data_IF_012648880231
#
_entry.id   IF_012648880231
#
_cell.length_a   1.000
_cell.length_b   1.000
_cell.length_c   1.000
_cell.angle_alpha   90.00
_cell.angle_beta   90.00
_cell.angle_gamma   90.00
#
_symmetry.space_group_name_H-M   'P 1'
#
loop_
_entity.id
_entity.type
_entity.pdbx_description
1 polymer ?
#
# COMPACT_ATOMS: atom_id res chain seq x y z
N UNK A 1 -16.37 17.15 3.39
CA UNK A 1 -15.06 16.94 2.87
C UNK A 1 -14.76 16.16 2.93
N UNK A 2 -14.35 14.65 2.08
CA UNK A 2 -13.40 13.35 2.54
C UNK A 2 -12.32 13.64 1.81
N UNK A 3 -11.42 12.42 1.87
CA UNK A 3 -10.44 12.08 0.96
C UNK A 3 -10.57 10.44 0.91
N UNK A 4 -10.68 9.90 -0.36
CA UNK A 4 -11.06 8.94 -1.18
C UNK A 4 -9.48 8.52 -1.47
N UNK A 5 -8.75 7.26 -1.46
CA UNK A 5 -7.46 7.27 -1.61
C UNK A 5 -7.60 5.74 -2.61
N UNK A 6 -7.40 5.48 -3.70
CA UNK A 6 -7.54 4.21 -4.26
C UNK A 6 -5.77 4.27 -4.26
N UNK A 7 -5.48 3.09 -3.73
CA UNK A 7 -3.75 2.72 -3.06
C UNK A 7 -3.09 1.64 -3.09
N UNK A 8 -1.92 1.95 -3.32
CA UNK A 8 -0.95 0.62 -2.94
C UNK A 8 -1.01 0.36 -1.29
N UNK A 9 -1.14 -0.96 -0.89
CA UNK A 9 -0.24 -1.54 0.58
C UNK A 9 0.22 -2.63 0.36
N UNK A 10 1.49 -1.95 0.81
CA UNK A 10 2.76 -3.13 0.95
C UNK A 10 3.59 -3.33 1.94
N UNK A 11 3.95 -4.57 2.51
CA UNK A 11 4.95 -4.84 3.16
C UNK A 11 5.83 -4.91 3.33
N UNK A 12 6.80 -3.39 3.86
CA UNK A 12 8.25 -3.61 3.79
C UNK A 12 8.76 -4.18 4.27
N UNK A 13 10.16 -5.47 4.32
CA UNK A 13 10.79 -6.08 4.19
C UNK A 13 12.44 -5.58 4.37
N UNK A 14 12.60 -4.74 5.32
CA UNK A 14 13.69 -3.73 5.74
C UNK A 14 14.86 -4.65 5.96
N UNK A 15 15.87 -5.22 5.09
CA UNK A 15 17.21 -5.66 5.33
C UNK A 15 18.45 -4.68 5.38
N UNK A 16 18.97 -4.74 6.91
CA UNK A 16 20.28 -4.18 7.10
C UNK A 16 21.36 -5.19 6.71
N UNK A 17 22.28 -4.37 5.68
CA UNK A 17 23.93 -5.11 5.21
C UNK A 17 24.68 -4.17 6.02
N UNK A 18 25.99 -4.92 5.67
CA UNK A 18 27.24 -4.11 5.79
C UNK A 18 27.67 -3.34 4.19
N UNK A 19 27.13 -4.42 2.79
CA UNK A 19 27.35 -3.92 1.55
C UNK A 19 26.00 -4.60 1.13
N UNK A 20 25.59 -3.96 -0.46
CA UNK A 20 24.65 -5.02 -1.51
C UNK A 20 25.29 -5.71 -1.77
N UNK A 21 24.85 -6.90 -2.00
CA UNK A 21 25.20 -8.12 -2.30
C UNK A 21 25.50 -8.31 -3.93
N UNK A 22 26.72 -8.94 -4.11
CA UNK A 22 27.16 -9.22 -5.67
C UNK A 22 26.71 -10.19 -5.90
N UNK A 23 26.43 -10.63 -7.40
CA UNK A 23 26.54 -11.84 -7.87
C UNK A 23 26.96 -12.95 -7.52
N UNK A 24 25.95 -13.94 -6.84
CA UNK A 24 26.42 -15.31 -6.23
C UNK A 24 26.62 -14.79 -4.79
N UNK A 25 26.53 -14.11 -4.20
CA UNK A 25 26.74 -13.89 -2.74
C UNK A 25 25.75 -13.98 -1.63
N UNK A 26 25.99 -14.36 -1.04
CA UNK A 26 25.58 -14.69 0.52
C UNK A 26 25.88 -13.86 1.66
N UNK A 27 24.55 -13.24 1.79
CA UNK A 27 25.26 -12.34 3.13
C UNK A 27 24.70 -12.34 3.91
N UNK A 28 25.04 -12.51 5.64
CA UNK A 28 23.58 -12.43 6.86
C UNK A 28 23.67 -10.91 7.06
N UNK A 29 22.52 -10.50 7.59
CA UNK A 29 21.27 -9.54 7.73
C UNK A 29 22.09 -8.72 8.98
N UNK A 30 22.69 -7.50 9.28
CA UNK A 30 22.71 -7.09 10.52
C UNK A 30 21.63 -7.23 11.49
N UNK A 31 20.35 -6.70 10.81
CA UNK A 31 18.95 -6.53 11.35
C UNK A 31 17.82 -6.69 10.30
N UNK A 32 16.83 -7.10 10.53
CA UNK A 32 15.41 -6.76 9.89
C UNK A 32 14.53 -6.01 10.30
N UNK A 33 13.60 -5.58 9.49
CA UNK A 33 12.50 -5.10 10.34
C UNK A 33 11.22 -4.70 9.24
N UNK A 34 10.13 -5.09 9.92
CA UNK A 34 9.13 -5.28 8.84
C UNK A 34 7.79 -4.53 9.18
N UNK A 35 7.41 -3.53 8.58
CA UNK A 35 6.53 -2.58 8.48
C UNK A 35 5.85 -1.86 7.31
N UNK A 36 4.69 -1.51 7.81
CA UNK A 36 3.85 -0.89 6.67
C UNK A 36 4.18 0.17 5.60
N UNK A 37 4.24 -0.24 4.10
CA UNK A 37 4.80 0.37 3.21
C UNK A 37 3.59 0.46 2.10
N UNK A 38 4.03 1.26 1.20
CA UNK A 38 3.11 1.47 -0.10
C UNK A 38 3.04 3.17 -0.41
N UNK A 39 2.67 3.74 -1.43
CA UNK A 39 2.37 4.83 -1.74
C UNK A 39 1.26 5.34 -0.94
N UNK A 40 0.06 4.19 -1.84
CA UNK A 40 -1.32 4.41 -1.27
C UNK A 40 -1.32 5.07 0.57
N UNK A 41 -0.57 3.64 0.94
CA UNK A 41 -1.09 3.03 2.61
C UNK A 41 -0.39 4.61 3.64
N UNK A 42 0.71 5.05 2.85
CA UNK A 42 1.39 6.16 3.24
C UNK A 42 0.68 7.91 3.43
N UNK A 43 0.09 7.97 1.93
CA UNK A 43 -0.95 9.16 2.29
C UNK A 43 -1.96 9.30 2.74
N UNK A 44 -2.94 7.65 2.62
CA UNK A 44 -3.80 7.75 3.55
C UNK A 44 -3.81 7.75 4.95
N UNK A 45 -2.51 7.46 5.67
CA UNK A 45 -1.67 7.79 7.11
C UNK A 45 -1.63 9.49 7.23
N UNK A 46 -0.67 9.73 6.46
CA UNK A 46 -0.71 11.39 6.18
C UNK A 46 -1.60 12.37 6.55
N UNK A 47 -2.67 11.84 5.37
CA UNK A 47 -3.81 12.25 5.13
C UNK A 47 -4.77 12.43 6.68
N UNK A 48 -4.92 11.50 7.20
CA UNK A 48 -5.74 11.20 8.27
C UNK A 48 -4.88 11.62 9.74
N UNK A 49 -3.77 11.84 9.82
CA UNK A 49 -2.79 12.66 10.98
C UNK A 49 -3.31 14.54 10.83
N UNK A 50 -3.19 14.24 9.18
CA UNK A 50 -3.49 15.95 9.31
C UNK A 50 -4.82 16.41 9.26
N UNK A 51 -5.89 15.46 9.63
CA UNK A 51 -7.46 16.08 10.24
C UNK A 51 -8.30 15.55 8.97
N UNK A 52 -7.84 14.83 7.78
CA UNK A 52 -8.78 15.00 7.14
C UNK A 52 -9.72 13.15 7.48
N UNK A 53 -10.78 13.34 6.99
CA UNK A 53 -11.34 12.14 6.96
C UNK A 53 -11.18 11.51 5.73
N UNK A 54 -10.52 9.91 6.38
CA UNK A 54 -9.82 9.32 4.92
C UNK A 54 -9.94 7.70 4.66
N UNK A 55 -10.45 7.57 3.87
CA UNK A 55 -10.90 6.52 3.13
C UNK A 55 -9.88 5.90 2.64
N UNK A 56 -9.50 4.23 2.47
CA UNK A 56 -8.68 3.83 1.88
C UNK A 56 -9.05 2.87 1.22
N UNK A 57 -8.92 2.76 -0.07
CA UNK A 57 -9.49 1.51 -1.35
C UNK A 57 -7.85 0.97 -1.07
N UNK A 58 -8.09 -0.55 -1.94
CA UNK A 58 -7.06 -1.31 -1.87
C UNK A 58 -7.14 -2.72 -1.94
N UNK A 59 -6.38 -3.14 -2.00
CA UNK A 59 -6.36 -4.81 -1.72
C UNK A 59 -5.30 -5.22 -0.96
N UNK A 60 -5.27 -6.43 -0.35
CA UNK A 60 -4.29 -7.13 0.25
C UNK A 60 -4.45 -8.78 0.34
N UNK A 61 -3.36 -9.46 0.93
CA UNK A 61 -3.19 -10.96 0.56
C UNK A 61 -4.45 -10.97 2.19
N UNK A 62 -5.25 -12.36 2.80
CA UNK A 62 -6.23 -12.24 3.35
C UNK A 62 -5.89 -12.53 4.62
N UNK A 63 -4.39 -12.92 4.82
CA UNK A 63 -3.61 -13.42 6.59
C UNK A 63 -2.96 -12.19 7.17
N UNK A 64 -3.13 -11.00 6.49
CA UNK A 64 -2.21 -9.80 7.22
C UNK A 64 -3.40 -8.63 8.14
N UNK A 65 -3.59 -8.80 8.71
CA UNK A 65 -4.50 -8.25 9.82
C UNK A 65 -3.95 -7.09 10.54
N UNK A 66 -2.58 -7.10 10.86
CA UNK A 66 -2.33 -6.03 11.14
C UNK A 66 -1.74 -4.87 10.66
N UNK A 67 -1.67 -5.31 8.89
CA UNK A 67 -1.54 -4.13 8.34
C UNK A 67 -2.88 -3.30 8.34
N UNK A 68 -4.12 -3.82 8.47
CA UNK A 68 -5.59 -2.91 8.08
C UNK A 68 -5.46 -2.32 9.92
N UNK A 69 -5.11 -2.74 11.37
CA UNK A 69 -5.48 -2.34 12.24
C UNK A 69 -4.15 -1.18 12.52
N UNK A 70 -2.84 -1.37 11.66
CA UNK A 70 -2.08 -0.29 11.55
C UNK A 70 -2.82 0.84 10.47
N UNK A 71 -3.19 0.86 9.82
CA UNK A 71 -3.99 2.06 9.14
C UNK A 71 -5.17 2.50 10.25
N UNK A 72 -6.27 1.62 10.55
CA UNK A 72 -7.22 1.71 11.44
C UNK A 72 -6.68 3.05 12.70
N UNK A 73 -5.55 2.59 13.17
CA UNK A 73 -4.75 3.05 14.23
C UNK A 73 -4.09 4.52 13.80
N UNK A 74 -3.90 4.50 12.79
CA UNK A 74 -3.83 6.16 11.99
C UNK A 74 -4.69 6.87 11.57
N UNK A 75 -5.98 6.33 11.88
CA UNK A 75 -7.52 6.88 11.70
C UNK A 75 -7.93 6.69 10.24
N UNK A 76 -7.58 5.68 9.56
CA UNK A 76 -8.26 5.72 8.28
C UNK A 76 -9.10 4.98 8.48
N UNK A 77 -10.10 4.84 7.67
CA UNK A 77 -11.49 4.30 7.17
C UNK A 77 -11.06 3.00 6.50
N UNK A 78 -10.89 1.68 6.64
CA UNK A 78 -10.99 0.77 6.20
C UNK A 78 -11.58 -0.12 5.49
N UNK A 79 -12.41 0.23 5.57
CA UNK A 79 -14.40 -0.65 4.94
C UNK A 79 -13.84 -1.20 3.43
N UNK A 80 -13.31 -0.40 2.54
CA UNK A 80 -13.18 -0.93 1.22
C UNK A 80 -11.77 -1.35 1.18
N UNK A 81 -10.90 -1.52 2.09
CA UNK A 81 -9.76 -2.53 1.82
C UNK A 81 -10.19 -4.35 1.39
N UNK A 82 -9.93 -4.59 0.29
CA UNK A 82 -10.29 -6.24 0.04
C UNK A 82 -9.39 -6.89 0.57
N UNK A 83 -9.86 -8.15 0.90
CA UNK A 83 -8.84 -9.21 1.18
C UNK A 83 -8.78 -10.34 -0.05
N UNK A 84 -7.89 -10.52 -0.84
CA UNK A 84 -8.21 -11.53 -1.85
C UNK A 84 -7.40 -12.65 -1.53
N UNK A 85 -8.46 -13.69 -0.96
CA UNK A 85 -7.43 -15.54 -0.77
C UNK A 85 -6.32 -15.56 -2.22
N UNK A 86 -6.01 -16.09 -1.53
CA UNK A 86 -4.04 -16.74 -3.05
C UNK A 86 -3.78 -15.63 -3.73
N UNK A 87 -3.99 -14.49 -3.00
CA UNK A 87 -2.93 -13.11 -3.04
C UNK A 87 -1.83 -13.19 -2.15
N UNK A 88 -0.74 -12.69 -1.86
CA UNK A 88 0.05 -12.18 -1.56
C UNK A 88 -0.48 -10.86 -1.23
N UNK A 89 0.18 -10.35 -0.10
CA UNK A 89 -0.07 -8.32 -0.36
C UNK A 89 1.27 -8.13 -0.60
N UNK A 90 1.00 -6.90 -1.61
CA UNK A 90 2.31 -5.95 -2.28
C UNK A 90 3.27 -6.41 -0.79
N UNK A 91 4.46 -6.42 -1.82
CA UNK A 91 5.51 -6.46 -0.67
C UNK A 91 6.98 -6.10 -1.48
N UNK A 92 7.69 -5.38 -0.45
CA UNK A 92 9.24 -4.70 -0.98
C UNK A 92 9.61 -5.51 -0.25
N UNK A 93 11.13 -5.85 -1.03
CA UNK A 93 12.32 -6.39 -0.27
C UNK A 93 13.28 -5.16 -0.61
N UNK A 94 13.73 -4.28 0.71
CA UNK A 94 14.40 -3.15 0.70
C UNK A 94 15.65 -3.55 1.56
N UNK A 95 16.60 -3.89 0.59
CA UNK A 95 18.37 -3.86 1.24
C UNK A 95 19.01 -2.76 1.55
N UNK A 96 19.43 -2.16 2.53
CA UNK A 96 20.11 -1.01 2.78
C UNK A 96 21.33 -1.20 3.58
N UNK A 97 22.11 -0.87 3.23
CA UNK A 97 24.04 -0.67 3.20
C UNK A 97 24.11 0.30 4.17
N UNK A 98 25.46 0.19 4.99
CA UNK A 98 26.31 1.47 6.14
C UNK A 98 26.08 2.53 5.34
N UNK A 99 25.99 2.91 3.87
CA UNK A 99 26.60 3.77 3.41
C UNK A 99 25.26 4.64 2.82
N UNK A 100 24.03 4.23 3.51
CA UNK A 100 22.34 4.34 3.11
C UNK A 100 21.93 4.29 1.19
N UNK A 101 23.24 3.63 1.13
CA UNK A 101 22.70 3.00 -0.70
C UNK A 101 21.51 1.99 -0.27
N UNK A 102 20.88 1.45 -1.29
CA UNK A 102 19.68 0.72 -1.16
C UNK A 102 19.73 0.43 -2.31
N UNK A 103 19.09 -1.36 -2.79
CA UNK A 103 18.74 -2.17 -3.45
C UNK A 103 17.00 -2.67 -3.16
N UNK A 104 16.19 -2.70 -4.02
CA UNK A 104 14.33 -2.50 -3.42
C UNK A 104 14.03 -3.44 -5.00
N UNK A 105 13.40 -4.54 -4.37
CA UNK A 105 12.63 -5.67 -5.07
C UNK A 105 11.28 -5.63 -4.55
N UNK A 106 10.16 -4.95 -5.55
CA UNK A 106 9.23 -5.09 -5.59
C UNK A 106 8.01 -6.54 -5.86
N UNK A 107 7.08 -6.69 -5.35
CA UNK A 107 6.29 -7.83 -5.58
C UNK A 107 4.87 -6.95 -5.37
N UNK A 108 3.97 -6.83 -6.93
CA UNK A 108 2.94 -6.06 -7.00
C UNK A 108 1.78 -6.53 -6.04
N UNK A 109 1.65 -8.17 -6.17
CA UNK A 109 0.72 -8.63 -5.34
C UNK A 109 -1.13 -8.23 -5.56
N UNK A 110 -1.50 -8.50 -4.23
CA UNK A 110 -2.69 -7.80 -4.67
C UNK A 110 -3.18 -6.63 -4.78
N UNK A 111 -2.10 -5.86 -4.40
CA UNK A 111 -2.58 -4.26 -5.58
C UNK A 111 -2.49 -4.41 -7.14
N UNK A 112 -1.85 -5.46 -7.72
CA UNK A 112 -2.49 -5.19 -9.39
C UNK A 112 -3.90 -6.88 -9.58
N UNK A 113 -4.38 -6.71 -8.02
CA UNK A 113 -5.43 -7.80 -8.67
C UNK A 113 -6.70 -7.30 -8.51
N UNK A 114 -6.73 -5.96 -8.10
CA UNK A 114 -8.16 -5.13 -8.61
C UNK A 114 -9.20 -5.32 -9.57
N UNK A 115 -10.35 -5.94 -9.77
CA UNK A 115 -10.99 -5.87 -10.48
C UNK A 115 -12.45 -4.59 -10.76
N UNK A 116 -11.95 -3.79 -11.61
CA UNK A 116 -13.07 -2.76 -11.91
C UNK A 116 -14.44 -2.90 -11.43
N UNK A 117 -14.98 -4.41 -10.89
CA UNK A 117 -16.17 -4.71 -10.49
C UNK A 117 -15.82 -4.56 -9.07
N UNK A 118 -14.72 -4.54 -8.45
CA UNK A 118 -14.25 -4.27 -6.90
C UNK A 118 -15.04 -2.99 -6.62
N UNK A 119 -14.49 -1.98 -7.45
CA UNK A 119 -14.37 -0.57 -7.17
C UNK A 119 -15.59 -0.03 -6.97
N UNK A 120 -16.73 -0.53 -7.82
CA UNK A 120 -18.24 0.14 -7.80
C UNK A 120 -18.73 0.73 -6.30
N UNK A 121 -18.57 -0.21 -5.71
CA UNK A 121 -19.24 -0.03 -4.25
C UNK A 121 -18.55 1.45 -3.83
N UNK A 122 -17.24 1.31 -3.69
CA UNK A 122 -16.66 2.60 -3.15
C UNK A 122 -16.43 3.68 -4.04
N UNK A 123 -16.66 3.62 -4.88
CA UNK A 123 -16.54 4.61 -6.25
C UNK A 123 -17.87 5.41 -5.85
N UNK A 124 -19.13 4.70 -5.54
CA UNK A 124 -20.55 5.17 -5.90
C UNK A 124 -20.85 6.16 -4.39
N UNK A 125 -19.62 5.92 -3.31
CA UNK A 125 -19.86 6.48 -2.14
C UNK A 125 -19.27 7.70 -2.00
N UNK A 126 -18.53 8.11 -3.02
CA UNK A 126 -17.62 9.51 -3.30
C UNK A 126 -18.67 10.74 -3.73
N UNK A 127 -18.47 11.57 -2.91
CA UNK A 127 -19.55 12.74 -3.35
C UNK A 127 -18.71 13.61 -4.29
N UNK A 128 -19.33 14.54 -4.86
CA UNK A 128 -19.02 15.86 -5.79
C UNK A 128 -17.94 16.89 -5.19
N UNK A 129 -18.28 16.84 -3.34
CA UNK A 129 -17.27 18.26 -2.69
C UNK A 129 -15.65 17.03 -2.17
N UNK A 130 -15.84 15.78 -2.69
CA UNK A 130 -14.69 15.16 -1.91
C UNK A 130 -13.61 14.78 -3.09
N UNK A 131 -12.61 14.38 -2.41
CA UNK A 131 -11.10 14.42 -3.63
C UNK A 131 -10.54 12.53 -3.48
N UNK A 132 -10.70 12.53 -4.37
CA UNK A 132 -10.05 10.87 -5.07
C UNK A 132 -8.22 10.81 -5.37
N UNK A 133 -7.60 10.39 -4.71
CA UNK A 133 -6.05 10.20 -4.74
C UNK A 133 -5.72 9.07 -5.50
N UNK A 134 -5.02 8.91 -6.07
CA UNK A 134 -4.42 7.80 -7.10
C UNK A 134 -2.93 8.01 -6.88
N UNK A 135 -2.42 6.78 -6.99
CA UNK A 135 -0.57 6.41 -7.46
C UNK A 135 -0.80 5.21 -8.62
N UNK A 136 0.28 5.15 -9.38
CA UNK A 136 0.60 4.64 -10.64
C UNK A 136 1.24 3.09 -9.60
N UNK A 137 0.72 2.81 -8.58
CA UNK A 137 1.34 1.26 -8.08
C UNK A 137 -0.27 0.04 -7.81
N UNK A 138 -1.52 0.54 -8.07
CA UNK A 138 -2.53 -0.32 -8.40
C UNK A 138 -3.17 -0.59 -9.88
N UNK A 139 -4.15 -1.54 -9.87
CA UNK A 139 -4.75 -1.55 -11.08
C UNK A 139 -6.14 -0.52 -11.16
N UNK A 140 -6.51 -0.37 -12.37
CA UNK A 140 -7.83 0.29 -12.55
C UNK A 140 -8.02 2.00 -11.90
N UNK A 141 -7.00 2.54 -12.19
CA UNK A 141 -6.83 3.84 -12.11
C UNK A 141 -7.71 4.57 -12.60
N UNK A 142 -7.46 4.82 -14.46
CA UNK A 142 -8.14 4.96 -15.53
C UNK A 142 -9.87 4.80 -14.79
N UNK A 143 -10.30 3.53 -14.93
CA UNK A 143 -11.74 3.56 -14.50
C UNK A 143 -12.18 4.26 -13.05
N UNK A 144 -11.24 4.13 -12.06
CA UNK A 144 -11.71 5.09 -10.74
C UNK A 144 -11.63 6.58 -11.14
N UNK A 145 -10.66 6.92 -11.97
CA UNK A 145 -10.70 8.71 -12.57
C UNK A 145 -12.18 8.69 -13.39
N UNK A 146 -12.04 7.91 -14.52
CA UNK A 146 -13.54 8.58 -15.09
C UNK A 146 -14.61 8.13 -14.17
N UNK A 147 -14.95 7.50 -13.35
CA UNK A 147 -16.11 7.60 -12.10
C UNK A 147 -15.79 8.93 -11.01
N UNK A 148 -14.78 9.72 -11.01
CA UNK A 148 -14.75 10.29 -10.24
C UNK A 148 -14.97 11.63 -10.95
N UNK A 149 -15.62 11.66 -12.43
CA UNK A 149 -15.59 13.08 -13.15
C UNK A 149 -17.53 13.03 -13.14
#
# INVERSE_FOLDING_TARGET
>A
MAIWNLGSINIDHVYRLDHLPRPGETLAARSYVQGLGGKGANQSIAAAQAGAITHHIGAMGATDDWVVERLKNAGVCTADILRLPGQATGHAIILLDGEAENAIVIHPGANRAIAPSMLAKPLSAIKAQDTLLLQNETGCQVEAAKAAR
#
